data_IF_784530991137
#
_entry.id   IF_784530991137
#
_cell.length_a   1.000
_cell.length_b   1.000
_cell.length_c   1.000
_cell.angle_alpha   90.00
_cell.angle_beta   90.00
_cell.angle_gamma   90.00
#
_symmetry.space_group_name_H-M   'P 1'
#
loop_
_entity.id
_entity.type
_entity.pdbx_description
1 polymer ?
#
# COMPACT_ATOMS: atom_id res chain seq x y z
N UNK A 1 -8.63 -22.04 -4.80
CA UNK A 1 -8.85 -21.12 -5.59
C UNK A 1 -7.47 -20.36 -5.98
N UNK A 2 -7.39 -20.54 -7.56
CA UNK A 2 -6.29 -19.75 -7.71
C UNK A 2 -5.49 -18.43 -7.69
N UNK A 3 -4.29 -18.93 -7.21
CA UNK A 3 -3.49 -17.64 -7.04
C UNK A 3 -3.55 -16.26 -7.72
N UNK A 4 -3.59 -15.06 -7.14
CA UNK A 4 -3.49 -14.06 -8.18
C UNK A 4 -2.47 -13.29 -7.91
N UNK A 5 -2.65 -12.10 -9.15
CA UNK A 5 -1.10 -11.11 -8.93
C UNK A 5 -1.48 -9.41 -8.52
N UNK A 6 -1.45 -9.43 -7.78
CA UNK A 6 -2.29 -8.06 -7.39
C UNK A 6 -0.45 -6.93 -7.36
N UNK A 7 -1.10 -5.68 -7.73
CA UNK A 7 -0.53 -4.73 -7.80
C UNK A 7 -0.77 -3.70 -6.60
N UNK A 8 -0.21 -3.45 -6.18
CA UNK A 8 -0.46 -2.32 -4.87
C UNK A 8 0.26 -1.05 -4.55
N UNK A 9 0.29 0.08 -5.34
CA UNK A 9 0.46 1.43 -5.69
C UNK A 9 0.56 2.06 -4.01
N UNK A 10 1.73 2.76 -3.07
CA UNK A 10 1.67 3.20 -2.01
C UNK A 10 2.40 4.25 -2.28
N UNK A 11 2.45 5.40 -1.68
CA UNK A 11 3.39 6.27 -1.45
C UNK A 11 3.45 7.10 0.37
N UNK A 12 4.10 7.69 0.63
CA UNK A 12 3.78 8.35 1.88
C UNK A 12 3.04 8.62 2.20
N UNK A 13 2.25 8.74 4.14
CA UNK A 13 1.50 9.24 4.33
C UNK A 13 0.09 8.26 3.72
N UNK A 14 0.04 7.45 3.18
CA UNK A 14 -1.22 6.60 2.98
C UNK A 14 -1.52 5.79 4.34
N UNK A 15 -3.00 6.04 4.02
CA UNK A 15 -3.89 4.96 5.27
C UNK A 15 -3.22 3.56 5.92
N UNK A 16 -2.38 3.37 7.05
CA UNK A 16 -1.74 2.61 7.13
C UNK A 16 -3.15 0.82 7.46
N UNK A 17 -4.34 1.23 7.98
CA UNK A 17 -5.38 0.01 7.66
C UNK A 17 -5.54 -0.31 6.47
N UNK A 18 -5.45 0.97 5.26
CA UNK A 18 -5.95 0.54 3.77
C UNK A 18 -4.58 -0.45 3.50
N UNK A 19 -3.04 -0.43 3.89
CA UNK A 19 -1.70 -0.94 3.44
C UNK A 19 -1.76 -2.14 4.10
N UNK A 20 -1.74 -2.10 5.30
CA UNK A 20 -1.56 -3.26 6.01
C UNK A 20 -2.54 -4.41 6.01
N UNK A 21 -3.82 -3.97 6.19
CA UNK A 21 -5.07 -5.48 6.02
C UNK A 21 -4.72 -6.11 4.81
N UNK A 22 -5.28 -5.14 3.67
CA UNK A 22 -5.56 -5.77 2.37
C UNK A 22 -4.14 -6.68 2.07
N UNK A 23 -3.10 -5.83 2.48
CA UNK A 23 -1.75 -6.78 2.41
C UNK A 23 -1.46 -7.97 2.41
N UNK A 24 -1.95 -8.12 4.06
CA UNK A 24 -1.78 -9.55 5.14
C UNK A 24 -3.00 -9.94 4.46
N UNK A 25 -3.97 -9.93 4.29
CA UNK A 25 -4.89 -10.57 4.19
C UNK A 25 -4.62 -11.39 3.17
N UNK A 26 -4.66 -10.51 1.93
CA UNK A 26 -4.17 -11.17 0.15
C UNK A 26 -3.20 -12.55 0.48
N UNK A 27 -2.11 -11.61 0.85
CA UNK A 27 -0.93 -12.55 1.16
C UNK A 27 -1.42 -14.12 1.96
N UNK A 28 -2.16 -13.51 2.90
CA UNK A 28 -2.34 -14.87 3.93
C UNK A 28 -3.36 -16.13 3.05
N UNK A 29 -4.01 -15.62 2.05
CA UNK A 29 -5.28 -16.25 1.47
C UNK A 29 -4.42 -17.00 0.07
N UNK A 30 -3.00 -16.55 -0.23
CA UNK A 30 -2.04 -17.33 -0.70
C UNK A 30 -1.89 -16.19 -2.35
N UNK A 31 -2.10 -15.11 -2.22
CA UNK A 31 -2.02 -14.25 -3.20
C UNK A 31 -1.10 -13.76 -3.42
N UNK A 32 0.01 -13.50 -4.35
CA UNK A 32 1.19 -12.45 -4.38
C UNK A 32 0.57 -10.92 -5.05
N UNK A 33 0.99 -9.66 -3.67
CA UNK A 33 0.90 -9.08 -4.12
C UNK A 33 2.86 -8.00 -3.62
N UNK A 34 2.19 -7.21 -4.78
CA UNK A 34 3.83 -6.74 -5.29
C UNK A 34 3.37 -4.74 -4.84
N UNK A 35 4.08 -4.41 -4.03
CA UNK A 35 3.82 -2.99 -3.68
C UNK A 35 4.84 -2.50 -4.00
N UNK A 36 4.14 -1.04 -4.46
CA UNK A 36 5.23 -0.33 -5.30
C UNK A 36 5.62 1.06 -4.65
N UNK A 37 6.42 2.01 -5.12
CA UNK A 37 5.67 3.15 -5.34
C UNK A 37 6.89 4.19 -6.48
N UNK A 38 6.45 4.87 -7.22
CA UNK A 38 7.55 5.47 -7.89
C UNK A 38 8.81 5.86 -7.65
N UNK A 39 9.82 5.78 -8.45
CA UNK A 39 11.01 6.52 -7.89
C UNK A 39 11.39 5.51 -6.37
N UNK A 40 10.99 4.43 -5.95
CA UNK A 40 11.69 3.60 -5.11
C UNK A 40 11.65 2.02 -5.91
N UNK A 41 12.83 1.09 -4.98
CA UNK A 41 12.80 -0.09 -5.07
C UNK A 41 12.39 -0.50 -3.75
N UNK A 42 12.39 -1.98 -4.35
CA UNK A 42 12.25 -3.07 -3.03
C UNK A 42 12.90 -2.75 -1.99
N UNK A 43 12.81 -2.88 -0.80
CA UNK A 43 13.30 -2.99 0.33
C UNK A 43 13.44 -1.48 1.09
N UNK A 44 12.85 -0.12 -0.09
CA UNK A 44 12.81 0.99 0.65
C UNK A 44 11.35 1.19 1.28
N UNK A 45 11.09 2.11 1.70
CA UNK A 45 9.92 1.95 3.04
C UNK A 45 9.03 3.06 2.06
N UNK A 46 7.78 3.75 2.53
CA UNK A 46 7.10 4.57 2.61
C UNK A 46 6.40 4.16 4.05
N UNK A 47 5.95 5.66 4.63
CA UNK A 47 5.63 5.99 5.89
C UNK A 47 3.89 5.88 5.75
N UNK A 48 3.47 5.29 6.48
CA UNK A 48 2.04 5.21 6.66
C UNK A 48 1.38 6.63 7.74
N UNK A 49 -0.04 6.40 7.46
CA UNK A 49 -0.21 7.56 8.42
C UNK A 49 -1.39 6.94 9.29
N UNK A 50 -1.72 7.27 10.29
CA UNK A 50 -3.04 6.46 10.88
C UNK A 50 -3.84 7.74 11.01
N UNK A 51 -4.94 7.47 10.74
CA UNK A 51 -5.83 9.16 11.08
C UNK A 51 -7.59 8.47 11.68
N UNK A 52 -7.06 9.28 12.66
CA UNK A 52 -8.12 8.96 14.14
C UNK A 52 -8.95 9.51 13.99
N UNK A 53 -10.49 9.30 14.10
CA UNK A 53 -11.89 10.13 14.23
C UNK A 53 -11.62 10.60 15.74
N UNK A 54 -11.69 12.03 15.94
CA UNK A 54 -11.34 12.65 17.79
C UNK A 54 -12.72 13.14 18.20
N UNK A 55 -13.37 13.27 17.54
CA UNK A 55 -14.99 13.80 17.79
C UNK A 55 -15.39 14.30 16.78
N UNK A 56 -17.11 15.01 16.68
CA UNK A 56 -17.58 15.54 15.25
C UNK A 56 -16.52 15.85 14.54
N UNK A 57 -16.55 15.29 13.26
CA UNK A 57 -15.47 15.92 11.55
C UNK A 57 -13.84 16.06 12.39
N UNK A 58 -13.89 15.91 13.57
CA UNK A 58 -12.37 15.62 13.87
C UNK A 58 -11.21 14.72 13.81
N UNK A 59 -10.14 14.37 13.39
CA UNK A 59 -9.73 13.81 13.17
C UNK A 59 -8.05 14.22 13.07
N UNK A 60 -7.37 12.89 13.71
CA UNK A 60 -6.09 13.07 13.85
C UNK A 60 -5.13 12.84 13.05
N UNK A 61 -3.86 12.74 13.19
CA UNK A 61 -3.11 12.19 11.87
C UNK A 61 -1.88 11.77 12.81
N UNK A 62 -1.60 10.56 12.76
CA UNK A 62 -0.72 9.88 13.33
C UNK A 62 0.60 9.13 12.67
N UNK A 63 1.76 9.21 13.44
CA UNK A 63 2.58 8.34 12.82
C UNK A 63 2.04 6.71 12.64
N UNK A 64 2.27 5.92 11.18
CA UNK A 64 1.82 4.44 11.48
C UNK A 64 2.85 4.01 11.67
N UNK A 65 3.17 2.97 10.13
CA UNK A 65 4.81 2.57 9.65
C UNK A 65 5.64 2.60 9.21
N UNK A 66 6.50 2.14 8.76
CA UNK A 66 7.31 2.00 7.49
C UNK A 66 7.06 1.21 7.24
N UNK A 67 6.37 1.21 5.98
CA UNK A 67 5.73 0.00 5.20
C UNK A 67 6.64 -0.50 3.90
N UNK A 68 7.40 -1.74 4.32
CA UNK A 68 8.76 -2.09 3.48
C UNK A 68 8.20 -2.22 1.55
N UNK A 69 8.91 -2.04 0.58
CA UNK A 69 8.05 -2.09 -0.76
C UNK A 69 8.72 -3.61 -1.01
N UNK A 70 8.15 -4.24 -1.75
CA UNK A 70 9.03 -5.55 -1.93
C UNK A 70 8.85 -5.90 -3.45
N UNK A 71 8.84 -4.93 -4.33
CA UNK A 71 9.08 -4.97 -5.76
C UNK A 71 9.16 -3.48 -6.38
N UNK A 72 10.27 -3.24 -7.70
CA UNK A 72 10.86 -2.30 -7.99
C UNK A 72 9.65 -1.63 -8.67
N UNK A 73 9.39 -0.30 -8.83
CA UNK A 73 7.98 0.29 -9.85
C UNK A 73 8.82 -0.15 -11.16
N UNK A 74 9.94 -0.18 -11.75
CA UNK A 74 10.47 0.13 -13.17
C UNK A 74 9.82 -1.34 -13.21
N UNK A 75 10.13 -2.05 -12.36
CA UNK A 75 9.85 -3.58 -13.45
C UNK A 75 8.31 -3.99 -13.38
N UNK A 76 7.76 -2.67 -13.19
CA UNK A 76 5.99 -3.06 -12.89
C UNK A 76 5.64 -3.32 -14.66
N UNK A 77 5.18 -4.56 -14.84
CA UNK A 77 4.35 -4.76 -16.23
C UNK A 77 2.72 -4.89 -15.52
N UNK A 78 1.93 -3.88 -16.15
CA UNK A 78 0.42 -3.94 -16.28
C UNK A 78 -0.22 -5.21 -16.13
N UNK A 79 0.27 -5.69 -17.54
CA UNK A 79 -0.41 -6.64 -18.20
C UNK A 79 0.12 -8.19 -17.23
N UNK A 80 0.61 -7.95 -16.02
CA UNK A 80 1.34 -9.47 -15.29
C UNK A 80 0.46 -9.62 -14.13
N UNK A 81 -0.32 -8.70 -13.87
CA UNK A 81 -1.16 -7.89 -12.90
C UNK A 81 -2.56 -8.58 -12.71
N UNK A 82 -3.76 -9.58 -11.84
CA UNK A 82 -5.07 -9.50 -12.06
C UNK A 82 -6.02 -8.42 -11.82
N UNK A 83 -4.90 -7.53 -10.69
CA UNK A 83 -6.03 -6.54 -9.98
C UNK A 83 -5.06 -5.42 -10.06
N UNK A 84 -5.44 -4.07 -9.62
CA UNK A 84 -5.09 -3.17 -9.10
C UNK A 84 -5.40 -2.42 -7.45
N UNK A 85 -4.82 -2.31 -6.32
CA UNK A 85 -5.11 -1.68 -5.67
C UNK A 85 -4.82 -0.74 -4.88
N UNK A 86 -4.78 0.60 -4.56
CA UNK A 86 -4.70 1.42 -4.47
C UNK A 86 -5.05 2.09 -3.13
N UNK A 87 -4.72 1.93 -2.08
CA UNK A 87 -5.07 2.39 -0.70
C UNK A 87 -5.21 4.06 -1.07
N UNK A 88 -6.00 4.28 0.24
CA UNK A 88 -6.48 5.95 0.62
C UNK A 88 -5.30 6.70 1.17
N UNK A 89 -5.99 7.43 1.91
CA UNK A 89 -5.08 8.83 2.87
C UNK A 89 -4.90 9.88 2.08
N UNK A 90 -4.07 10.78 2.96
CA UNK A 90 -4.11 12.19 3.06
C UNK A 90 -3.23 12.56 1.57
N UNK A 91 -1.97 11.57 1.40
CA UNK A 91 -1.31 11.76 0.07
C UNK A 91 -0.80 10.43 0.09
N UNK A 92 -1.62 9.46 -0.95
CA UNK A 92 -1.14 8.60 -1.22
C UNK A 92 -0.75 9.08 -2.74
N UNK A 93 0.60 9.82 -2.91
CA UNK A 93 1.04 10.35 -3.64
C UNK A 93 2.07 9.56 -4.53
N UNK A 94 1.66 8.56 -5.43
CA UNK A 94 3.12 8.20 -6.03
C UNK A 94 2.74 8.87 -7.69
N UNK A 95 1.68 9.68 -7.62
CA UNK A 95 2.18 10.49 -8.67
C UNK A 95 3.08 11.59 -9.03
#
# INVERSE_FOLDING_TARGET
>A
MTAKKILMLVGDYVEDYEVMVPFQALAMVGHTVHAVCPEKIAGQTVRTAIHDFEGEQTYSEKPGHNFALNYDFVQVRAESYDALLIPGGRRNTCA
#
